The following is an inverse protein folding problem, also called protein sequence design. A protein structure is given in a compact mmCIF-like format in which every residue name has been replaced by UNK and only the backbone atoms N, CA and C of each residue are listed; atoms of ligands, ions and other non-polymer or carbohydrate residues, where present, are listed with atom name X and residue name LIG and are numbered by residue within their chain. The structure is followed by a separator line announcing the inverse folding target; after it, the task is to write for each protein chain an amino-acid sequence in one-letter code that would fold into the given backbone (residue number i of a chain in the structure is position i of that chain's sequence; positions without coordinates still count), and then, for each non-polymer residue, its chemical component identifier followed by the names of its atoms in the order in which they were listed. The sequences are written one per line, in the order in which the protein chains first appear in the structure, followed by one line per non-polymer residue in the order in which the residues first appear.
data_IF_024502289207
#
_entry.id   IF_024502289207
#
_cell.length_a   1.000
_cell.length_b   1.000
_cell.length_c   1.000
_cell.angle_alpha   90.00
_cell.angle_beta   90.00
_cell.angle_gamma   90.00
#
_symmetry.space_group_name_H-M   'P 1'
#
loop_
_entity.id
_entity.type
_entity.pdbx_description
1 polymer ?
#
# COMPACT_ATOMS: atom_id res chain seq x y z
N UNK A 1 -29.73 -0.78 4.08
CA UNK A 1 -28.24 -0.85 3.80
C UNK A 1 -27.56 0.42 3.54
N UNK A 2 -26.83 1.12 4.80
CA UNK A 2 -25.81 2.15 4.02
C UNK A 2 -24.85 1.68 3.95
N UNK A 3 -24.14 2.48 2.56
CA UNK A 3 -22.68 2.15 1.95
C UNK A 3 -21.95 1.09 3.01
N UNK A 4 -20.85 0.54 2.42
CA UNK A 4 -20.26 -0.45 3.22
C UNK A 4 -18.84 0.87 3.74
N UNK A 5 -18.77 1.67 3.12
CA UNK A 5 -17.91 2.83 3.56
C UNK A 5 -18.64 4.40 3.58
N UNK A 6 -19.12 4.44 4.95
CA UNK A 6 -19.65 5.69 5.59
C UNK A 6 -18.96 6.63 6.49
N UNK A 7 -19.09 7.58 7.08
CA UNK A 7 -18.63 9.00 7.66
C UNK A 7 -17.55 8.34 8.40
N UNK A 8 -17.80 6.94 9.52
CA UNK A 8 -16.79 6.12 10.33
C UNK A 8 -15.78 5.50 9.31
N UNK A 9 -15.81 5.48 8.27
CA UNK A 9 -14.41 4.26 7.66
C UNK A 9 -14.17 5.44 7.07
N UNK A 10 -14.23 6.55 6.64
CA UNK A 10 -13.64 7.74 6.50
C UNK A 10 -13.03 7.83 7.48
N UNK A 11 -13.36 8.35 8.72
CA UNK A 11 -12.52 8.73 9.69
C UNK A 11 -11.63 7.67 10.18
N UNK A 12 -11.56 6.35 10.02
CA UNK A 12 -10.71 5.65 10.13
C UNK A 12 -9.73 5.59 9.01
N UNK A 13 -9.57 5.93 7.94
CA UNK A 13 -8.66 5.94 6.99
C UNK A 13 -8.08 7.43 7.27
N UNK A 14 -8.01 8.55 7.61
CA UNK A 14 -7.85 9.09 8.34
C UNK A 14 -6.45 9.02 9.36
N UNK A 15 -7.08 7.92 10.41
CA UNK A 15 -6.24 7.23 11.11
C UNK A 15 -5.21 6.57 10.96
N UNK A 16 -5.42 5.94 9.67
CA UNK A 16 -4.38 5.31 9.15
C UNK A 16 -3.44 6.06 8.00
N UNK A 17 -3.81 7.46 7.49
CA UNK A 17 -2.93 8.20 7.09
C UNK A 17 -2.00 9.30 7.98
N UNK A 18 -2.82 9.50 9.57
CA UNK A 18 -1.77 9.75 10.64
C UNK A 18 -0.50 8.70 11.25
N UNK A 19 -1.26 7.31 11.21
CA UNK A 19 -0.22 6.55 11.26
C UNK A 19 1.00 6.11 10.17
N UNK A 20 0.40 6.92 9.19
CA UNK A 20 1.94 6.43 8.59
C UNK A 20 2.75 7.64 8.53
N UNK A 21 1.82 9.18 8.30
CA UNK A 21 3.40 10.38 8.97
C UNK A 21 3.79 10.36 10.05
N UNK A 22 3.61 8.74 10.98
CA UNK A 22 4.36 8.59 12.27
C UNK A 22 5.53 7.28 12.05
N UNK A 23 5.62 7.01 11.17
CA UNK A 23 6.61 5.87 10.16
C UNK A 23 7.87 7.03 9.75
N UNK A 24 8.97 6.43 10.32
CA UNK A 24 9.99 6.96 9.80
C UNK A 24 10.54 6.35 8.53
N UNK A 25 11.31 7.24 7.91
CA UNK A 25 12.00 6.89 6.08
C UNK A 25 10.78 5.92 5.43
N UNK A 26 9.13 6.79 5.56
CA UNK A 26 7.88 6.11 4.86
C UNK A 26 7.37 7.47 4.58
N UNK A 27 7.45 7.90 3.73
CA UNK A 27 6.35 8.94 2.58
C UNK A 27 4.81 8.37 3.05
N UNK A 28 3.83 8.67 2.97
CA UNK A 28 2.16 7.29 2.87
C UNK A 28 1.48 8.34 3.18
N UNK A 29 0.42 8.25 2.27
CA UNK A 29 -0.94 8.22 2.01
C UNK A 29 -1.53 7.61 1.62
N UNK A 30 -3.38 7.57 1.96
CA UNK A 30 -4.57 7.19 1.64
C UNK A 30 -5.84 7.92 1.01
N UNK A 31 -6.01 7.04 0.07
CA UNK A 31 -6.96 7.59 -0.74
C UNK A 31 -8.18 6.38 -0.42
N UNK A 32 -9.76 6.79 -0.30
CA UNK A 32 -10.83 6.39 -0.11
C UNK A 32 -11.69 6.16 -1.69
N UNK A 33 -11.81 5.81 -2.07
CA UNK A 33 -12.68 5.67 -3.38
C UNK A 33 -14.18 4.89 -2.82
N UNK A 34 -15.20 5.83 -1.86
CA UNK A 34 -16.17 5.07 -0.94
C UNK A 34 -17.29 4.71 -2.21
N UNK A 35 -17.04 5.14 -3.55
CA UNK A 35 -18.66 4.56 -4.66
C UNK A 35 -17.55 3.21 -4.77
N UNK A 36 -16.46 2.80 -5.13
CA UNK A 36 -16.00 1.78 -6.24
C UNK A 36 -15.73 0.52 -4.48
N UNK A 37 -15.68 0.87 -3.37
CA UNK A 37 -15.42 0.25 -2.09
C UNK A 37 -13.60 -0.24 -2.20
N UNK A 38 -12.75 1.07 -2.50
CA UNK A 38 -11.39 0.41 -2.73
C UNK A 38 -10.58 2.17 -2.36
N UNK A 39 -9.78 1.43 -1.11
CA UNK A 39 -9.13 2.12 -1.11
C UNK A 39 -7.60 1.80 -1.40
N UNK A 40 -6.80 3.53 -1.71
CA UNK A 40 -5.57 3.07 -2.59
C UNK A 40 -4.61 3.39 -0.90
N UNK A 41 -3.35 2.79 -0.73
CA UNK A 41 -2.66 3.24 0.07
C UNK A 41 -1.21 3.61 -1.15
N UNK A 42 -0.59 4.81 -0.80
CA UNK A 42 0.27 4.94 -1.74
C UNK A 42 1.78 5.78 -1.00
N UNK A 43 2.87 4.97 -1.09
CA UNK A 43 4.10 5.26 -0.33
C UNK A 43 5.09 5.14 -1.18
N UNK A 44 6.21 6.69 -0.40
CA UNK A 44 7.50 6.76 -1.26
C UNK A 44 8.02 5.83 0.41
N UNK A 45 9.29 4.85 0.13
CA UNK A 45 9.99 4.21 0.58
C UNK A 45 11.30 4.37 0.43
N UNK A 46 12.52 4.21 0.83
CA UNK A 46 13.99 4.13 0.69
C UNK A 46 14.59 2.67 0.83
N UNK A 47 14.96 2.06 -0.59
CA UNK A 47 15.20 0.83 -0.72
C UNK A 47 16.42 0.81 -1.02
N UNK A 48 17.43 -0.66 -1.00
CA UNK A 48 18.26 -0.63 -1.93
C UNK A 48 17.95 -1.33 -3.67
N UNK A 49 16.91 -2.23 -3.76
CA UNK A 49 16.53 -2.75 -4.53
C UNK A 49 15.02 -2.66 -4.55
N UNK A 50 14.44 -3.11 -5.62
CA UNK A 50 12.27 -3.20 -6.06
C UNK A 50 11.88 -4.21 -5.35
N UNK A 51 12.39 -5.02 -4.72
CA UNK A 51 11.78 -6.09 -4.00
C UNK A 51 11.77 -6.10 -2.62
N UNK A 52 12.72 -5.27 -2.48
CA UNK A 52 12.75 -4.57 -1.08
C UNK A 52 12.32 -3.34 -0.49
N UNK A 53 12.19 -2.67 -1.96
CA UNK A 53 11.25 -1.58 -1.57
C UNK A 53 9.18 -1.86 -1.53
N UNK A 54 9.06 -3.23 -2.15
CA UNK A 54 7.72 -3.57 -2.29
C UNK A 54 7.78 -4.20 -0.59
N UNK A 55 9.10 -5.03 -0.21
CA UNK A 55 8.54 -5.59 1.16
C UNK A 55 8.33 -4.41 2.30
N UNK A 56 9.16 -3.34 2.26
CA UNK A 56 9.14 -1.88 3.27
C UNK A 56 7.88 -1.37 2.79
N UNK A 57 7.29 -1.28 1.38
CA UNK A 57 6.04 -0.99 1.20
C UNK A 57 4.76 -1.82 2.15
N UNK A 58 4.89 -2.93 2.15
CA UNK A 58 3.81 -3.80 2.37
C UNK A 58 3.58 -4.08 4.25
N UNK A 59 5.01 -3.80 4.74
CA UNK A 59 5.95 -3.74 6.11
C UNK A 59 4.75 -2.58 6.89
N UNK A 60 5.38 -1.64 6.21
CA UNK A 60 5.00 0.01 6.39
C UNK A 60 3.44 0.16 6.26
N UNK A 61 2.49 -0.59 5.42
CA UNK A 61 0.97 -0.63 5.37
C UNK A 61 -0.07 -1.51 6.16
N UNK A 62 1.10 -2.62 6.47
CA UNK A 62 0.29 -3.33 7.58
C UNK A 62 0.55 -3.00 8.95
N UNK A 63 1.84 -2.07 9.45
CA UNK A 63 1.90 -1.25 10.58
C UNK A 63 1.24 -0.03 10.73
N UNK A 64 1.18 1.05 9.85
CA UNK A 64 -0.26 1.76 9.36
C UNK A 64 -1.48 1.69 10.02
N UNK A 65 -1.98 0.09 9.13
CA UNK A 65 -3.75 0.17 9.64
C UNK A 65 -3.14 -0.95 11.15
N UNK A 66 -2.55 -1.39 11.50
CA UNK A 66 -2.54 -1.97 12.56
C UNK A 66 -2.61 -0.88 14.05
N UNK A 67 -1.80 0.37 13.12
CA UNK A 67 -1.70 1.50 14.78
C UNK A 67 -3.11 1.99 14.61
N UNK A 68 -3.46 2.27 13.48
CA UNK A 68 -5.21 2.69 13.77
C UNK A 68 -6.67 1.66 14.05
N UNK A 69 -5.55 0.14 14.75
CA UNK A 69 -6.66 -0.11 14.85
C UNK A 69 -7.29 -1.80 14.27
N UNK A 70 -6.66 -1.42 12.92
CA UNK A 70 -7.18 -2.11 11.76
C UNK A 70 -6.41 -3.42 11.70
N UNK A 71 -7.12 -4.63 10.94
CA UNK A 71 -6.65 -6.04 11.27
C UNK A 71 -6.39 -6.38 9.27
N UNK A 72 -4.92 -7.33 9.45
CA UNK A 72 -4.54 -7.54 7.94
C UNK A 72 -4.12 -9.18 8.01
N UNK A 73 -4.79 -10.25 8.63
CA UNK A 73 -4.66 -11.66 8.71
C UNK A 73 -4.90 -11.97 7.77
N UNK A 74 -5.62 -11.28 6.60
CA UNK A 74 -5.51 -12.30 4.96
C UNK A 74 -4.62 -11.51 4.15
N UNK A 75 -3.48 -10.85 4.94
CA UNK A 75 -2.23 -10.21 3.72
C UNK A 75 -1.35 -11.21 3.91
N UNK A 76 -1.27 -12.30 4.63
CA UNK A 76 -0.01 -13.38 4.88
C UNK A 76 0.13 -13.72 3.33
N UNK A 77 -0.70 -14.22 2.69
CA UNK A 77 -0.44 -14.84 0.93
C UNK A 77 -0.31 -13.95 0.17
N UNK A 78 -0.67 -11.98 0.43
CA UNK A 78 -0.62 -11.68 -0.90
C UNK A 78 0.88 -10.90 -1.15
N UNK A 79 1.92 -10.97 0.27
CA UNK A 79 3.19 -10.46 -0.31
C UNK A 79 3.81 -11.51 -1.49
N UNK A 80 4.19 -12.81 -1.14
CA UNK A 80 4.32 -13.47 -2.17
C UNK A 80 3.98 -13.21 -3.55
N UNK A 81 2.70 -13.12 -3.33
CA UNK A 81 1.55 -12.61 -4.63
C UNK A 81 2.33 -11.32 -5.33
N UNK A 82 2.52 -10.06 -4.45
CA UNK A 82 3.45 -9.14 -5.17
C UNK A 82 4.45 -9.47 -5.59
N UNK A 83 5.10 -10.20 -5.10
CA UNK A 83 6.43 -10.08 -5.41
C UNK A 83 6.72 -10.99 -6.62
N UNK A 84 5.50 -11.81 -7.02
CA UNK A 84 5.82 -12.72 -8.20
C UNK A 84 5.04 -11.91 -9.43
N UNK A 85 3.98 -10.78 -8.96
CA UNK A 85 3.59 -10.28 -10.19
C UNK A 85 4.83 -9.35 -10.41
N UNK A 86 5.38 -9.04 -9.71
CA UNK A 86 6.52 -7.76 -9.79
C UNK A 86 7.60 -8.40 -10.73
N UNK A 87 8.12 -9.21 -10.29
CA UNK A 87 9.34 -10.33 -11.12
C UNK A 87 8.37 -10.76 -12.42
N UNK A 88 7.27 -10.82 -12.69
CA UNK A 88 6.63 -11.17 -13.62
C UNK A 88 6.51 -9.66 -14.67
N UNK A 89 6.56 -8.98 -14.35
CA UNK A 89 6.22 -7.39 -15.01
C UNK A 89 7.58 -7.02 -15.11
N UNK A 90 8.44 -7.00 -14.08
CA UNK A 90 10.20 -6.73 -14.51
C UNK A 90 10.18 -7.30 -15.35
N UNK A 91 10.16 -8.49 -15.76
CA UNK A 91 10.91 -9.70 -16.51
C UNK A 91 10.05 -9.59 -18.30
N UNK A 92 8.64 -8.96 -18.45
CA UNK A 92 7.97 -8.56 -19.28
C UNK A 92 8.31 -7.18 -19.83
N UNK A 93 8.66 -6.33 -18.91
CA UNK A 93 9.04 -4.67 -19.07
C UNK A 93 10.76 -4.65 -19.60
N UNK A 94 11.45 -5.50 -19.89
CA UNK A 94 12.75 -5.56 -20.46
C UNK A 94 12.81 -5.15 -21.69
N UNK A 95 11.48 -5.53 -21.99
CA UNK A 95 11.07 -4.64 -23.66
C UNK A 95 10.14 -3.57 -24.01
N UNK A 96 10.27 -2.45 -22.96
CA UNK A 96 10.26 -1.04 -23.73
C UNK A 96 11.47 -0.47 -23.02
N UNK A 97 12.33 -0.56 -24.78
CA UNK A 97 13.38 0.59 -24.33
C UNK A 97 13.48 1.95 -23.90
N UNK A 98 13.81 2.24 -23.29
CA UNK A 98 14.47 3.81 -23.12
C UNK A 98 12.82 4.88 -23.05
N UNK A 99 12.93 5.72 -22.02
CA UNK A 99 12.05 6.59 -21.76
C UNK A 99 13.17 7.91 -22.22
N UNK A 100 13.07 8.61 -23.33
CA UNK A 100 13.54 9.09 -23.24
C UNK A 100 13.89 10.60 -22.20
N UNK A 101 14.80 11.36 -22.08
CA UNK A 101 15.13 12.38 -20.84
C UNK A 101 14.24 13.71 -20.95
#
# INVERSE_FOLDING_TARGET
MGAPFDEAAEAHFDEVAEAFAGLTDVDGDVGVHLKEGRVDLCMTVNADDRPGALFKAFVAARTAVHAAGGGTSEWDSWLPTLLDADDYRSSVSLSHKDCPA
#
